data_IF_024574688731
#
_entry.id   IF_024574688731
#
_cell.length_a   1.000
_cell.length_b   1.000
_cell.length_c   1.000
_cell.angle_alpha   90.00
_cell.angle_beta   90.00
_cell.angle_gamma   90.00
#
_symmetry.space_group_name_H-M   'P 1'
#
loop_
_entity.id
_entity.type
_entity.pdbx_description
1 polymer ?
#
# COMPACT_ATOMS: atom_id res chain seq x y z
N UNK A 1 18.98 9.40 -26.49
CA UNK A 1 18.66 8.22 -26.16
C UNK A 1 18.10 7.34 -24.95
N UNK A 2 18.36 7.87 -23.96
CA UNK A 2 18.35 7.06 -22.70
C UNK A 2 16.92 7.17 -22.77
N UNK A 3 16.42 7.98 -22.63
CA UNK A 3 14.61 8.68 -22.59
C UNK A 3 14.09 7.48 -22.82
N UNK A 4 14.15 7.51 -24.46
CA UNK A 4 13.41 6.84 -25.41
C UNK A 4 13.64 5.02 -25.31
N UNK A 5 14.95 4.88 -24.62
CA UNK A 5 15.62 3.23 -24.39
C UNK A 5 14.48 2.96 -22.92
N UNK A 6 14.39 3.93 -22.11
CA UNK A 6 13.48 3.88 -20.55
C UNK A 6 11.89 3.99 -21.05
N UNK A 7 11.40 4.53 -21.99
CA UNK A 7 9.74 4.74 -22.40
C UNK A 7 9.38 3.47 -23.11
N UNK A 8 10.61 2.99 -23.41
CA UNK A 8 10.46 1.57 -24.16
C UNK A 8 10.41 0.34 -23.54
N UNK A 9 11.29 0.35 -22.51
CA UNK A 9 11.09 -0.75 -21.00
C UNK A 9 9.83 -0.75 -20.09
N UNK A 10 9.60 0.69 -20.05
CA UNK A 10 8.64 1.13 -19.13
C UNK A 10 7.04 -0.09 -19.58
N UNK A 11 7.06 0.56 -21.12
CA UNK A 11 5.92 0.04 -21.90
C UNK A 11 6.07 -1.33 -21.91
N UNK A 12 6.83 -2.61 -22.24
CA UNK A 12 7.36 -3.79 -22.01
C UNK A 12 7.12 -4.20 -20.35
N UNK A 13 7.40 -3.77 -19.61
CA UNK A 13 7.82 -4.35 -17.85
C UNK A 13 6.41 -3.63 -17.39
N UNK A 14 5.03 -2.74 -17.70
CA UNK A 14 4.21 -2.67 -17.52
C UNK A 14 3.44 -3.02 -16.62
N UNK A 15 3.29 -4.77 -16.59
CA UNK A 15 2.43 -5.52 -15.98
C UNK A 15 2.88 -6.06 -14.64
N UNK A 16 4.70 -6.41 -14.96
CA UNK A 16 5.53 -6.71 -14.06
C UNK A 16 5.48 -5.47 -12.88
N UNK A 17 5.78 -4.21 -13.60
CA UNK A 17 6.03 -3.15 -12.38
C UNK A 17 4.49 -2.95 -11.72
N UNK A 18 3.35 -2.83 -12.44
CA UNK A 18 1.93 -3.18 -11.53
C UNK A 18 1.69 -3.86 -10.21
N UNK A 19 1.96 -5.28 -10.64
CA UNK A 19 2.58 -6.37 -9.93
C UNK A 19 3.05 -6.12 -8.63
N UNK A 20 4.24 -5.72 -8.80
CA UNK A 20 5.76 -5.02 -7.73
C UNK A 20 4.71 -4.02 -7.38
N UNK A 21 4.21 -2.88 -7.73
CA UNK A 21 3.72 -1.83 -7.10
C UNK A 21 2.42 -2.70 -5.73
N UNK A 22 1.75 -3.36 -6.54
CA UNK A 22 0.72 -3.51 -5.66
C UNK A 22 1.10 -4.15 -4.34
N UNK A 23 2.33 -5.21 -4.80
CA UNK A 23 2.76 -6.27 -3.51
C UNK A 23 3.32 -5.22 -2.54
N UNK A 24 4.31 -4.06 -2.83
CA UNK A 24 5.01 -3.40 -2.19
C UNK A 24 3.88 -2.90 -1.48
N UNK A 25 2.82 -2.25 -2.04
CA UNK A 25 1.99 -1.26 -1.25
C UNK A 25 0.97 -2.15 -0.33
N UNK A 26 0.45 -3.25 -0.13
CA UNK A 26 0.14 -4.32 0.91
C UNK A 26 1.02 -4.33 1.77
N UNK A 27 2.61 -4.90 1.45
CA UNK A 27 3.54 -4.79 2.56
C UNK A 27 3.34 -3.58 3.30
N UNK A 28 3.36 -2.20 2.40
CA UNK A 28 3.36 -1.15 3.31
C UNK A 28 2.13 -0.67 4.58
N UNK A 29 0.89 -1.27 3.59
CA UNK A 29 0.22 -1.38 4.94
C UNK A 29 -0.19 -2.43 5.75
N UNK A 30 0.23 -3.45 5.66
CA UNK A 30 0.56 -4.45 6.46
C UNK A 30 1.90 -3.92 7.38
N UNK A 31 2.79 -3.26 7.56
CA UNK A 31 3.94 -2.71 8.42
C UNK A 31 2.68 -1.38 8.96
N UNK A 32 2.15 -0.70 8.53
CA UNK A 32 1.50 0.43 9.20
C UNK A 32 0.57 0.26 10.37
N UNK A 33 -0.34 -0.82 10.01
CA UNK A 33 -1.38 -1.20 11.20
C UNK A 33 -0.25 -2.03 12.28
N UNK A 34 0.81 -2.89 11.85
CA UNK A 34 1.35 -3.41 12.65
C UNK A 34 2.20 -2.78 14.11
N UNK A 35 2.31 -1.55 13.30
CA UNK A 35 3.29 -0.13 14.32
C UNK A 35 1.89 0.42 14.97
N UNK A 36 0.55 0.63 14.63
CA UNK A 36 -0.63 0.76 15.31
C UNK A 36 -0.56 0.09 16.00
N UNK A 37 -0.52 -1.38 16.02
CA UNK A 37 -1.02 -2.61 17.15
C UNK A 37 -0.04 -2.60 18.35
N UNK A 38 1.46 -1.95 17.73
CA UNK A 38 2.50 -1.52 18.66
C UNK A 38 2.12 -0.87 19.64
N UNK A 39 1.89 0.27 19.04
CA UNK A 39 1.91 1.66 19.75
C UNK A 39 0.57 1.34 21.58
N UNK A 40 -0.62 0.77 20.50
CA UNK A 40 -1.75 0.54 21.20
C UNK A 40 -1.20 -0.39 22.90
N UNK A 41 -0.38 -1.57 22.30
CA UNK A 41 -0.01 -2.84 23.23
C UNK A 41 0.97 -1.98 23.81
N UNK A 42 2.02 -0.84 23.75
CA UNK A 42 3.30 -0.22 24.05
C UNK A 42 2.15 0.49 25.43
N UNK A 43 1.04 1.30 25.42
CA UNK A 43 0.13 1.92 25.97
C UNK A 43 -0.64 0.99 27.05
N UNK A 44 -0.21 -0.49 27.07
CA UNK A 44 -1.10 -1.21 28.13
C UNK A 44 -2.42 -1.44 27.73
N UNK A 45 -2.94 -1.38 25.88
CA UNK A 45 -4.50 -1.77 26.04
C UNK A 45 -3.93 -2.63 25.23
N UNK A 46 -4.91 -3.92 26.08
CA UNK A 46 -5.47 -4.87 25.00
C UNK A 46 -5.96 -5.06 23.41
N UNK A 47 -6.43 -4.28 23.23
CA UNK A 47 -7.38 -4.09 22.67
C UNK A 47 -7.53 -2.35 21.62
N UNK A 48 -7.20 -2.06 20.82
CA UNK A 48 -7.39 -0.77 19.47
C UNK A 48 -8.87 -0.87 20.62
N UNK A 49 -8.52 1.08 20.99
CA UNK A 49 -9.73 1.87 20.85
C UNK A 49 -11.17 1.16 20.78
N UNK A 50 -12.06 1.56 21.50
CA UNK A 50 -13.44 1.50 20.95
C UNK A 50 -14.13 1.91 19.73
N UNK A 51 -14.46 1.59 18.51
CA UNK A 51 -14.79 2.70 17.17
C UNK A 51 -13.99 2.54 16.59
N UNK A 52 -12.55 2.58 16.83
CA UNK A 52 -11.23 2.79 16.20
C UNK A 52 -10.78 1.33 14.85
N UNK A 53 -11.24 2.15 13.61
CA UNK A 53 -10.71 0.77 12.73
C UNK A 53 -9.64 1.93 12.04
N UNK A 54 -8.42 0.59 11.91
CA UNK A 54 -7.63 1.47 10.46
C UNK A 54 -7.90 1.41 9.32
N UNK A 55 -7.44 2.76 8.73
CA UNK A 55 -7.91 2.82 7.58
C UNK A 55 -6.64 2.41 6.25
N UNK A 56 -7.25 1.72 5.45
CA UNK A 56 -6.13 1.94 4.27
C UNK A 56 -5.75 2.61 3.08
N UNK A 57 -4.98 3.04 3.94
CA UNK A 57 -4.41 4.45 2.72
C UNK A 57 -3.59 3.65 2.01
N UNK A 58 -2.85 3.03 1.95
CA UNK A 58 -1.97 2.32 1.27
C UNK A 58 -2.42 1.37 -0.12
N UNK A 59 -3.22 1.02 0.74
CA UNK A 59 -3.81 0.02 -0.25
C UNK A 59 -4.83 0.35 -1.36
N UNK A 60 -4.94 1.16 -2.79
CA UNK A 60 -6.03 1.59 -3.55
C UNK A 60 -6.67 0.57 -3.75
N UNK A 61 -7.68 0.93 -3.15
CA UNK A 61 -9.24 0.17 -3.39
C UNK A 61 -9.84 0.61 -4.88
N UNK A 62 -9.68 0.22 -6.15
CA UNK A 62 -10.76 0.54 -7.16
C UNK A 62 -11.54 0.89 -6.81
N UNK A 63 -11.50 2.40 -6.50
CA UNK A 63 -12.72 3.21 -6.86
C UNK A 63 -12.74 3.26 -8.31
N UNK A 64 -13.76 2.93 -9.16
CA UNK A 64 -13.83 3.01 -10.62
C UNK A 64 -14.05 3.96 -11.28
N UNK A 65 -13.07 5.31 -10.78
CA UNK A 65 -13.79 6.55 -12.33
C UNK A 65 -14.23 5.98 -13.30
N UNK A 66 -15.49 5.65 -13.06
CA UNK A 66 -16.15 5.83 -14.06
C UNK A 66 -16.45 7.42 -13.96
N UNK A 67 -16.36 8.26 -15.18
CA UNK A 67 -16.61 9.72 -15.52
C UNK A 67 -16.27 9.37 -17.14
#
# INVERSE_FOLDING_TARGET
MNRHKYKKLLKRTKFLRRRVKDVRRKKKQAKFERDLTRIVRRAGLKRAPDGWTAPQVYVRMSQNKRN
#
